data_IF_538194861837
#
_entry.id   IF_538194861837
#
_cell.length_a   1.000
_cell.length_b   1.000
_cell.length_c   1.000
_cell.angle_alpha   90.00
_cell.angle_beta   90.00
_cell.angle_gamma   90.00
#
_symmetry.space_group_name_H-M   'P 1'
#
loop_
_entity.id
_entity.type
_entity.pdbx_description
1 polymer ?
#
# COMPACT_ATOMS: atom_id res chain seq x y z
N UNK A 1 45.62 26.89 -61.74
CA UNK A 1 44.91 25.55 -61.41
C UNK A 1 44.29 25.76 -60.02
N UNK A 2 43.02 25.83 -60.28
CA UNK A 2 41.72 25.58 -59.21
C UNK A 2 41.64 25.95 -57.79
N UNK A 3 41.01 26.93 -57.79
CA UNK A 3 40.52 27.74 -56.55
C UNK A 3 40.04 26.85 -55.74
N UNK A 4 39.99 27.43 -54.53
CA UNK A 4 39.16 26.23 -53.34
C UNK A 4 38.02 26.83 -52.62
N UNK A 5 37.11 26.16 -52.91
CA UNK A 5 35.44 26.47 -52.95
C UNK A 5 34.82 26.51 -51.45
N UNK A 6 34.18 27.43 -50.59
CA UNK A 6 33.40 27.42 -49.15
C UNK A 6 32.50 26.57 -49.71
N UNK A 7 32.31 25.71 -48.88
CA UNK A 7 31.09 24.55 -48.21
C UNK A 7 29.81 25.31 -48.13
N UNK A 8 28.66 25.43 -48.99
CA UNK A 8 27.54 26.26 -48.59
C UNK A 8 26.67 25.31 -47.41
N UNK A 9 25.46 26.06 -47.06
CA UNK A 9 24.87 25.69 -45.99
C UNK A 9 23.27 24.80 -46.99
N UNK A 10 23.05 24.07 -46.26
CA UNK A 10 21.59 23.22 -46.84
C UNK A 10 20.83 23.56 -46.30
N UNK A 11 19.64 24.14 -46.68
CA UNK A 11 18.42 24.64 -46.55
C UNK A 11 17.26 23.82 -46.32
N UNK A 12 17.42 22.57 -46.23
CA UNK A 12 16.62 21.85 -45.83
C UNK A 12 16.63 20.61 -44.98
N UNK A 13 17.61 21.19 -44.22
CA UNK A 13 17.73 19.92 -42.63
C UNK A 13 16.53 20.27 -41.40
N UNK A 14 15.72 19.60 -40.68
CA UNK A 14 15.08 20.20 -39.97
C UNK A 14 15.86 19.80 -38.79
N UNK A 15 16.07 20.84 -37.96
CA UNK A 15 16.53 21.11 -36.51
C UNK A 15 15.92 20.44 -35.78
N UNK A 16 16.58 19.83 -34.46
CA UNK A 16 16.44 19.35 -33.39
C UNK A 16 15.00 19.91 -32.55
N UNK A 17 13.82 18.74 -32.57
CA UNK A 17 12.83 19.52 -31.82
C UNK A 17 12.35 19.97 -30.51
N UNK A 18 12.22 21.37 -30.38
CA UNK A 18 12.29 21.86 -29.01
C UNK A 18 11.42 20.75 -27.65
N UNK A 19 11.39 20.50 -26.69
CA UNK A 19 10.47 19.91 -25.99
C UNK A 19 9.09 20.47 -25.94
N UNK A 20 7.88 19.95 -26.31
CA UNK A 20 6.57 20.62 -25.76
C UNK A 20 6.36 20.44 -23.99
N UNK A 21 5.62 21.18 -23.68
CA UNK A 21 5.58 21.31 -22.48
C UNK A 21 3.92 20.57 -22.08
N UNK A 22 4.75 19.34 -20.81
CA UNK A 22 3.07 17.98 -20.95
C UNK A 22 2.04 19.32 -20.23
N UNK A 23 0.89 17.90 -20.32
CA UNK A 23 -0.21 18.69 -19.54
C UNK A 23 -0.03 18.76 -18.48
N UNK A 24 -0.98 19.95 -17.63
CA UNK A 24 -0.56 20.64 -16.38
C UNK A 24 -1.38 19.68 -15.42
N UNK A 25 -0.46 19.23 -14.59
CA UNK A 25 -0.95 18.06 -13.60
C UNK A 25 -1.64 18.85 -12.49
N UNK A 26 -3.21 18.49 -12.04
CA UNK A 26 -3.74 19.11 -11.27
C UNK A 26 -2.98 18.89 -9.47
N UNK A 27 -2.72 20.22 -9.25
CA UNK A 27 -1.64 20.14 -7.70
C UNK A 27 -2.34 19.48 -6.93
N UNK A 28 -2.10 18.87 -6.04
CA UNK A 28 -2.30 18.56 -4.75
C UNK A 28 -2.93 19.71 -3.55
N UNK A 29 -4.13 19.83 -3.61
CA UNK A 29 -4.62 20.82 -2.90
C UNK A 29 -4.56 20.33 -1.49
N UNK A 30 -3.72 20.56 -0.41
CA UNK A 30 -3.86 20.35 0.67
C UNK A 30 -5.14 21.05 1.60
N UNK A 31 -5.31 20.59 2.89
CA UNK A 31 -6.79 21.17 3.07
C UNK A 31 -6.53 22.45 3.75
N UNK A 32 -6.95 23.32 3.33
CA UNK A 32 -7.10 24.08 3.37
C UNK A 32 -7.73 24.52 4.68
N UNK A 33 -7.21 25.05 5.91
CA UNK A 33 -7.95 25.51 7.35
C UNK A 33 -9.26 26.33 6.74
N UNK A 34 -10.25 26.23 6.93
CA UNK A 34 -11.84 27.06 6.81
C UNK A 34 -12.10 27.34 7.75
N UNK A 35 -12.36 28.89 8.35
CA UNK A 35 -12.55 29.36 9.84
C UNK A 35 -13.98 29.13 10.00
N UNK A 36 -15.05 29.07 10.99
CA UNK A 36 -16.10 29.07 11.05
C UNK A 36 -17.10 29.94 10.92
N UNK A 37 -18.22 29.70 10.04
CA UNK A 37 -19.63 29.91 10.50
C UNK A 37 -20.45 31.08 9.82
N UNK A 38 -21.20 30.81 8.80
CA UNK A 38 -22.43 31.64 8.51
C UNK A 38 -23.83 30.65 8.08
N UNK A 39 -24.77 30.42 8.57
CA UNK A 39 -25.83 30.23 8.00
C UNK A 39 -26.30 29.33 7.05
N UNK A 40 -27.74 28.64 7.64
CA UNK A 40 -28.23 27.35 6.65
C UNK A 40 -28.72 27.44 5.43
N UNK A 41 -28.11 26.69 4.56
CA UNK A 41 -28.62 26.52 2.92
C UNK A 41 -29.76 25.20 3.41
N UNK A 42 -31.15 25.58 3.07
CA UNK A 42 -31.64 25.26 2.45
C UNK A 42 -32.12 23.64 1.74
N UNK A 43 -32.36 22.56 1.72
CA UNK A 43 -32.56 20.80 1.26
C UNK A 43 -33.30 20.56 2.16
N UNK A 44 -34.51 20.60 2.70
CA UNK A 44 -35.30 19.83 3.00
C UNK A 44 -36.53 20.26 2.88
N UNK A 45 -37.28 19.71 2.10
CA UNK A 45 -39.06 19.54 1.91
C UNK A 45 -38.87 18.45 0.76
N UNK A 46 -38.90 17.69 0.71
CA UNK A 46 -40.31 16.54 -0.13
C UNK A 46 -39.95 15.19 0.07
N UNK A 47 -40.85 13.97 1.11
CA UNK A 47 -41.21 13.03 0.69
C UNK A 47 -42.72 12.41 0.86
N UNK A 48 -42.94 11.92 0.02
CA UNK A 48 -44.33 11.36 0.01
C UNK A 48 -44.59 10.13 0.82
N UNK A 49 -45.36 10.29 2.06
CA UNK A 49 -45.98 9.58 2.60
C UNK A 49 -46.68 8.43 2.31
N UNK A 50 -46.54 7.39 3.04
CA UNK A 50 -46.77 5.73 3.24
C UNK A 50 -48.46 6.15 3.86
N UNK A 51 -50.00 5.46 3.57
CA UNK A 51 -51.35 5.20 4.16
C UNK A 51 -51.38 3.61 4.61
N UNK A 52 -51.48 4.02 6.20
CA UNK A 52 -51.75 2.78 6.52
C UNK A 52 -54.02 3.04 6.80
N UNK A 53 -54.35 2.05 6.69
CA UNK A 53 -55.27 1.05 6.93
C UNK A 53 -56.87 2.06 7.55
N UNK A 54 -57.62 1.49 7.05
CA UNK A 54 -58.98 0.86 8.04
C UNK A 54 -60.34 -0.20 7.22
N UNK A 55 -60.27 -0.79 7.92
CA UNK A 55 -62.06 -1.22 8.15
C UNK A 55 -62.71 -2.07 7.00
N UNK A 56 -62.79 -3.80 7.67
CA UNK A 56 -64.56 -4.88 6.99
C UNK A 56 -65.68 -3.82 7.24
N UNK A 57 -66.61 -4.77 6.59
CA UNK A 57 -66.93 -6.08 6.53
C UNK A 57 -67.69 -6.85 5.71
N UNK A 58 -67.98 -8.15 5.32
CA UNK A 58 -68.62 -8.96 5.38
C UNK A 58 -69.34 -9.68 3.86
N UNK A 59 -69.31 -11.13 3.92
CA UNK A 59 -70.57 -11.57 3.70
C UNK A 59 -70.22 -13.36 3.21
N UNK A 60 -70.38 -14.12 3.69
CA UNK A 60 -71.08 -15.51 3.19
C UNK A 60 -69.90 -16.24 2.55
N UNK A 61 -69.91 -17.94 2.83
CA UNK A 61 -70.13 -18.72 3.34
C UNK A 61 -70.20 -20.07 2.99
N UNK A 62 -69.43 -21.16 3.26
CA UNK A 62 -69.89 -22.37 3.31
C UNK A 62 -69.01 -23.36 3.99
N UNK A 63 -69.71 -23.91 4.80
CA UNK A 63 -69.03 -25.78 5.06
C UNK A 63 -69.05 -26.62 4.62
N UNK A 64 -68.17 -27.44 4.59
CA UNK A 64 -68.51 -28.80 5.44
C UNK A 64 -66.46 -29.05 5.20
N UNK A 65 -66.35 -29.86 5.96
CA UNK A 65 -66.10 -31.72 7.06
C UNK A 65 -65.08 -32.61 6.20
N UNK A 66 -64.19 -32.42 6.85
CA UNK A 66 -63.06 -33.63 6.89
C UNK A 66 -63.36 -35.25 6.70
N UNK A 67 -62.69 -36.01 7.06
CA UNK A 67 -61.55 -36.41 7.57
C UNK A 67 -60.19 -37.59 6.91
N UNK A 68 -59.29 -37.43 8.63
CA UNK A 68 -58.30 -38.26 8.53
C UNK A 68 -57.52 -38.00 6.98
N UNK A 69 -56.21 -38.04 7.09
CA UNK A 69 -55.43 -38.90 8.08
C UNK A 69 -54.21 -39.77 7.81
N UNK A 70 -52.98 -39.55 7.70
CA UNK A 70 -51.61 -40.54 8.11
C UNK A 70 -50.61 -39.73 7.31
N UNK A 71 -49.70 -39.64 8.48
CA UNK A 71 -48.11 -39.61 8.36
C UNK A 71 -47.44 -40.82 8.96
N UNK A 72 -46.48 -40.76 9.21
CA UNK A 72 -45.24 -40.95 7.80
C UNK A 72 -44.47 -42.55 8.03
N UNK A 73 -44.10 -42.67 6.87
CA UNK A 73 -42.76 -43.98 6.67
C UNK A 73 -41.34 -43.52 6.75
N UNK A 74 -40.67 -43.83 7.31
CA UNK A 74 -38.93 -43.58 7.30
C UNK A 74 -38.62 -45.25 7.57
N UNK A 75 -37.64 -45.09 6.69
CA UNK A 75 -37.00 -46.38 7.35
C UNK A 75 -35.78 -45.69 7.28
N UNK A 76 -34.79 -45.31 7.87
CA UNK A 76 -33.94 -45.62 8.98
C UNK A 76 -31.88 -46.22 8.46
N UNK A 77 -31.24 -45.74 8.98
CA UNK A 77 -29.94 -45.87 8.69
C UNK A 77 -29.21 -47.17 8.56
N UNK A 78 -28.21 -47.45 7.84
CA UNK A 78 -27.39 -48.36 8.50
C UNK A 78 -25.65 -47.84 7.30
N UNK A 79 -24.72 -47.09 8.19
CA UNK A 79 -23.76 -46.48 8.15
C UNK A 79 -22.76 -47.77 8.74
N UNK A 80 -21.39 -48.45 8.61
CA UNK A 80 -20.32 -48.01 7.62
C UNK A 80 -19.61 -49.52 7.02
N UNK A 81 -19.44 -50.07 5.87
CA UNK A 81 -18.56 -51.23 6.01
C UNK A 81 -17.39 -50.68 5.25
N UNK A 82 -15.93 -50.61 5.95
CA UNK A 82 -14.97 -50.70 5.04
C UNK A 82 -14.37 -51.89 4.49
N UNK A 83 -13.77 -51.17 3.42
CA UNK A 83 -12.15 -52.33 3.22
C UNK A 83 -10.97 -51.70 3.44
N UNK A 84 -10.20 -52.69 4.26
CA UNK A 84 -8.88 -52.28 5.00
C UNK A 84 -8.03 -52.44 3.87
N UNK A 85 -7.01 -51.53 3.89
CA UNK A 85 -5.35 -51.78 3.69
C UNK A 85 -4.68 -51.75 2.04
N UNK A 86 -4.46 -51.22 1.43
CA UNK A 86 -3.52 -51.03 0.97
C UNK A 86 -2.52 -49.64 0.78
N UNK A 87 -1.17 -49.50 1.40
CA UNK A 87 -0.16 -48.64 1.33
C UNK A 87 0.78 -50.02 1.84
N UNK A 88 2.21 -49.78 0.69
CA UNK A 88 3.06 -48.43 0.83
C UNK A 88 3.92 -48.64 -1.01
N UNK A 89 4.20 -47.79 -1.40
CA UNK A 89 5.58 -47.49 -1.88
C UNK A 89 5.84 -46.03 -2.56
N UNK A 90 6.64 -45.44 -1.85
CA UNK A 90 7.58 -44.18 -2.40
C UNK A 90 8.24 -44.64 -3.63
N UNK A 91 8.71 -43.12 -4.33
CA UNK A 91 9.91 -43.22 -5.17
C UNK A 91 10.31 -42.31 -4.73
N UNK A 92 11.75 -42.29 -3.93
CA UNK A 92 12.60 -41.79 -3.48
C UNK A 92 13.16 -40.78 -4.37
N UNK A 93 13.65 -39.64 -4.68
CA UNK A 93 14.71 -38.93 -5.00
C UNK A 93 14.66 -39.11 -6.75
N UNK A 94 14.57 -37.78 -7.30
CA UNK A 94 15.45 -37.48 -8.49
C UNK A 94 15.82 -35.95 -7.85
N UNK A 95 17.36 -35.89 -7.83
CA UNK A 95 17.83 -34.89 -8.02
C UNK A 95 17.87 -34.02 -9.08
N UNK A 96 18.24 -33.46 -9.58
CA UNK A 96 18.74 -32.63 -10.88
C UNK A 96 20.01 -32.67 -11.26
N UNK A 97 20.62 -33.63 -12.43
CA UNK A 97 21.74 -33.55 -12.40
C UNK A 97 22.35 -31.93 -13.20
N UNK A 98 23.33 -31.68 -12.85
CA UNK A 98 23.42 -30.29 -13.73
C UNK A 98 24.71 -30.74 -15.38
N UNK A 99 24.33 -30.04 -16.04
CA UNK A 99 24.73 -30.23 -17.57
C UNK A 99 25.83 -29.36 -17.24
N UNK A 100 27.07 -29.96 -17.29
CA UNK A 100 28.37 -29.75 -17.91
C UNK A 100 28.76 -28.49 -18.32
N UNK A 101 30.49 -28.27 -18.21
CA UNK A 101 30.99 -27.00 -18.05
C UNK A 101 31.38 -26.22 -19.55
N UNK A 102 31.23 -25.66 -19.68
CA UNK A 102 31.55 -24.90 -21.24
C UNK A 102 32.83 -24.13 -21.05
N UNK A 103 33.70 -23.95 -20.71
CA UNK A 103 35.10 -23.48 -20.49
C UNK A 103 35.40 -22.66 -22.13
N UNK A 104 35.49 -21.23 -22.10
CA UNK A 104 36.30 -20.53 -24.01
C UNK A 104 37.88 -20.55 -23.16
N UNK A 105 38.69 -21.45 -24.06
CA UNK A 105 39.76 -21.14 -24.18
C UNK A 105 40.03 -19.51 -24.25
N UNK A 106 41.59 -19.25 -23.50
CA UNK A 106 41.82 -17.89 -24.45
C UNK A 106 42.85 -18.27 -25.18
N UNK A 107 43.20 -17.56 -26.55
CA UNK A 107 44.48 -17.07 -27.05
C UNK A 107 44.83 -15.81 -26.78
N UNK A 108 46.20 -16.25 -26.93
CA UNK A 108 46.99 -15.17 -26.73
C UNK A 108 47.86 -14.84 -27.59
N UNK A 109 48.51 -13.70 -27.60
CA UNK A 109 49.77 -12.69 -28.77
C UNK A 109 49.02 -12.94 -30.23
N UNK A 110 49.54 -11.73 -30.72
CA UNK A 110 50.54 -10.92 -31.35
C UNK A 110 49.84 -10.01 -32.09
N UNK A 111 50.82 -8.49 -32.27
CA UNK A 111 51.89 -7.47 -31.65
C UNK A 111 51.31 -6.46 -32.12
N UNK A 112 52.61 -5.16 -31.96
CA UNK A 112 52.21 -3.62 -31.68
C UNK A 112 51.71 -2.91 -32.46
N UNK A 113 51.63 -1.55 -31.93
CA UNK A 113 51.38 -0.40 -32.80
C UNK A 113 50.95 0.79 -32.07
N UNK A 114 52.19 1.54 -32.33
CA UNK A 114 52.03 3.32 -31.90
C UNK A 114 51.25 3.68 -30.52
N UNK A 115 51.96 4.47 -29.81
CA UNK A 115 51.94 5.29 -28.96
C UNK A 115 50.26 7.03 -28.89
N UNK A 116 49.27 6.93 -28.53
CA UNK A 116 48.71 7.54 -28.32
C UNK A 116 49.81 9.04 -27.57
N UNK A 117 49.43 10.54 -27.85
CA UNK A 117 49.93 11.65 -27.53
C UNK A 117 49.66 11.95 -26.10
N UNK A 118 50.64 12.84 -25.53
CA UNK A 118 49.95 13.22 -24.39
C UNK A 118 48.97 14.38 -24.31
N UNK A 119 48.04 14.41 -23.03
CA UNK A 119 47.24 15.45 -23.07
C UNK A 119 47.72 16.19 -22.02
N UNK A 120 48.16 17.36 -21.66
CA UNK A 120 48.10 18.02 -20.80
C UNK A 120 46.86 18.23 -19.95
N UNK A 121 47.90 17.56 -18.62
CA UNK A 121 46.71 17.86 -17.39
C UNK A 121 46.79 19.52 -17.11
N UNK A 122 45.70 20.10 -17.22
CA UNK A 122 45.83 21.39 -16.99
C UNK A 122 45.55 21.57 -15.19
N UNK A 123 46.81 21.99 -14.49
CA UNK A 123 46.11 22.12 -13.13
C UNK A 123 45.52 23.47 -12.55
N UNK A 124 44.20 22.66 -12.04
CA UNK A 124 43.35 23.35 -11.04
C UNK A 124 43.83 23.78 -10.21
N UNK A 125 44.08 25.18 -9.63
CA UNK A 125 44.49 25.97 -8.44
C UNK A 125 44.11 25.74 -7.18
N UNK A 126 44.37 25.42 -6.13
CA UNK A 126 43.75 25.01 -4.96
C UNK A 126 43.21 26.34 -4.53
N UNK A 127 41.56 26.78 -4.90
CA UNK A 127 40.86 27.39 -4.09
C UNK A 127 40.10 26.89 -2.62
N UNK A 128 41.07 27.08 -1.97
CA UNK A 128 40.61 26.56 -0.79
C UNK A 128 39.20 27.47 -0.14
N UNK A 129 38.08 26.71 -0.72
CA UNK A 129 36.56 27.03 -0.18
C UNK A 129 36.81 26.49 0.90
N UNK A 130 37.01 27.31 2.30
CA UNK A 130 36.43 27.27 3.35
C UNK A 130 35.20 26.87 3.48
N UNK A 131 34.83 25.60 4.26
CA UNK A 131 33.70 24.73 4.72
C UNK A 131 33.45 25.43 5.40
N UNK A 132 32.70 26.38 5.67
CA UNK A 132 31.98 26.58 7.21
C UNK A 132 31.50 25.69 7.80
N UNK A 133 32.28 26.07 9.07
CA UNK A 133 31.44 24.37 9.80
C UNK A 133 30.47 24.20 9.96
N UNK A 134 29.83 23.15 10.07
CA UNK A 134 28.43 22.51 9.62
C UNK A 134 27.63 23.69 11.49
N UNK A 135 26.38 23.63 11.13
CA UNK A 135 26.17 24.52 12.38
C UNK A 135 25.50 23.28 13.28
N UNK A 136 26.25 23.43 14.45
CA UNK A 136 26.40 22.93 15.99
C UNK A 136 24.90 23.32 16.09
N UNK A 137 24.12 21.96 16.41
CA UNK A 137 22.91 22.24 17.44
C UNK A 137 21.82 22.02 16.36
N UNK A 138 21.68 21.86 14.97
CA UNK A 138 20.12 22.13 15.04
C UNK A 138 19.56 20.77 15.51
N UNK A 139 18.01 20.98 15.86
CA UNK A 139 17.03 19.92 16.41
C UNK A 139 16.79 18.94 15.48
N UNK A 140 16.83 17.57 15.97
CA UNK A 140 16.63 16.63 14.92
C UNK A 140 15.15 16.48 14.52
N UNK A 141 15.02 16.32 13.16
CA UNK A 141 13.79 16.26 13.13
C UNK A 141 12.89 15.38 12.51
N UNK A 142 11.77 15.03 12.18
CA UNK A 142 10.45 14.43 12.54
C UNK A 142 10.57 13.97 11.06
N UNK A 143 9.98 12.57 10.50
CA UNK A 143 9.81 12.28 9.43
C UNK A 143 8.67 13.25 8.43
N UNK A 144 8.43 14.31 9.02
CA UNK A 144 7.74 15.07 8.28
C UNK A 144 8.33 16.45 8.44
N UNK A 145 9.42 16.72 9.17
CA UNK A 145 10.18 17.67 8.79
C UNK A 145 10.36 18.65 10.36
N UNK A 146 9.13 18.67 11.17
CA UNK A 146 9.13 19.30 12.82
C UNK A 146 10.21 18.97 13.43
N UNK A 147 10.13 19.66 14.52
CA UNK A 147 10.79 19.21 15.34
C UNK A 147 11.00 17.94 16.18
N UNK A 148 11.54 16.65 16.37
CA UNK A 148 11.34 15.98 16.63
C UNK A 148 11.15 15.65 17.94
N UNK A 149 10.05 14.64 19.08
CA UNK A 149 9.70 14.46 20.17
C UNK A 149 9.55 13.33 20.76
N UNK A 150 9.50 12.04 19.33
CA UNK A 150 9.82 10.94 20.23
C UNK A 150 11.14 10.37 19.34
N UNK A 151 12.20 9.39 20.29
CA UNK A 151 13.09 9.36 20.10
C UNK A 151 13.67 7.34 20.19
N UNK A 152 14.51 7.05 19.52
CA UNK A 152 14.41 5.44 19.46
C UNK A 152 14.21 4.96 21.09
N UNK A 153 14.82 5.33 21.95
CA UNK A 153 14.75 5.13 23.69
C UNK A 153 13.29 5.21 23.51
N UNK A 154 12.14 5.84 23.11
CA UNK A 154 10.44 5.47 23.52
C UNK A 154 10.14 4.50 22.54
N UNK A 155 10.47 4.06 21.50
CA UNK A 155 9.74 2.94 21.44
C UNK A 155 10.53 1.51 21.64
N UNK A 156 9.67 1.04 22.81
CA UNK A 156 10.54 0.22 23.64
C UNK A 156 9.26 -0.49 23.64
N UNK A 157 9.57 -2.09 23.58
CA UNK A 157 9.36 -3.45 23.18
C UNK A 157 7.96 -3.51 24.09
N UNK A 158 6.59 -3.57 23.14
CA UNK A 158 5.48 -3.91 23.52
C UNK A 158 4.62 -2.61 24.23
N UNK A 159 5.11 -1.09 23.83
CA UNK A 159 4.16 -0.18 23.30
C UNK A 159 3.36 -0.16 22.27
N UNK A 160 2.32 -0.07 22.27
CA UNK A 160 1.33 0.10 21.62
C UNK A 160 0.71 1.59 21.00
N UNK A 161 0.53 2.13 19.65
CA UNK A 161 0.35 3.35 19.58
C UNK A 161 -1.08 2.64 18.53
N UNK A 162 -2.52 3.69 19.78
CA UNK A 162 -3.55 4.01 18.69
C UNK A 162 -3.62 4.69 17.75
N UNK A 163 -3.89 4.39 16.54
CA UNK A 163 -3.11 5.64 14.93
C UNK A 163 -4.90 6.17 14.77
N UNK A 164 -5.89 5.66 15.64
CA UNK A 164 -7.23 6.32 14.89
C UNK A 164 -7.57 5.22 14.39
N UNK A 165 -9.45 5.70 13.72
CA UNK A 165 -9.95 5.26 12.81
C UNK A 165 -9.92 5.65 11.36
N UNK A 166 -9.45 5.28 10.16
CA UNK A 166 -10.02 5.83 9.15
C UNK A 166 -10.91 5.52 8.42
N UNK A 167 -11.94 6.08 7.24
CA UNK A 167 -13.09 5.77 6.60
C UNK A 167 -12.73 5.86 5.20
N UNK A 168 -13.18 4.66 4.93
CA UNK A 168 -12.60 4.20 3.30
C UNK A 168 -13.63 5.06 2.54
N UNK A 169 -13.12 6.29 1.88
CA UNK A 169 -13.39 6.80 0.93
C UNK A 169 -14.20 6.06 -0.25
N UNK A 170 -15.49 6.02 -0.68
CA UNK A 170 -15.21 5.23 -1.94
C UNK A 170 -14.59 5.57 -3.59
N UNK A 171 -14.66 7.63 -3.40
CA UNK A 171 -14.55 8.03 -4.79
C UNK A 171 -12.65 7.64 -4.94
N UNK A 172 -12.08 8.47 -3.73
CA UNK A 172 -10.65 7.66 -3.71
C UNK A 172 -10.50 6.11 -3.79
N UNK A 173 -11.24 5.49 -3.24
CA UNK A 173 -10.52 4.14 -3.05
C UNK A 173 -10.85 3.87 -4.99
N UNK A 174 -11.48 4.23 -5.83
CA UNK A 174 -11.96 3.68 -7.12
C UNK A 174 -10.67 4.66 -7.73
N UNK A 175 -10.42 6.34 -7.58
CA UNK A 175 -9.10 7.08 -8.15
C UNK A 175 -7.92 6.39 -8.01
N UNK A 176 -7.79 5.39 -6.58
CA UNK A 176 -6.77 5.29 -6.38
C UNK A 176 -6.25 3.56 -7.38
N UNK A 177 -7.12 2.41 -7.50
CA UNK A 177 -7.44 1.75 -8.30
C UNK A 177 -7.38 1.97 -9.66
N UNK A 178 -7.79 3.10 -10.62
CA UNK A 178 -7.93 2.87 -12.08
C UNK A 178 -6.33 4.12 -12.05
N UNK A 179 -5.66 4.33 -11.18
CA UNK A 179 -4.00 4.93 -11.35
C UNK A 179 -3.46 4.08 -11.26
N UNK A 180 -3.56 3.36 -10.37
CA UNK A 180 -2.02 2.40 -9.79
C UNK A 180 -2.25 0.73 -10.22
N UNK A 181 -3.82 0.21 -9.75
CA UNK A 181 -4.15 -1.36 -9.65
C UNK A 181 -5.69 -1.06 -10.22
N UNK A 182 -5.40 -1.05 -11.75
CA UNK A 182 -7.06 -0.97 -12.90
C UNK A 182 -7.93 -2.50 -12.89
N UNK A 183 -7.10 -3.50 -11.92
CA UNK A 183 -7.77 -4.61 -12.09
C UNK A 183 -9.40 -4.90 -11.71
N UNK A 184 -10.29 -5.53 -12.90
CA UNK A 184 -11.81 -4.81 -12.68
C UNK A 184 -11.74 -5.37 -11.42
N UNK A 185 -11.58 -6.10 -10.55
CA UNK A 185 -12.95 -5.74 -9.02
C UNK A 185 -12.75 -4.86 -8.13
N UNK A 186 -11.55 -4.35 -8.83
CA UNK A 186 -11.59 -2.80 -8.28
C UNK A 186 -11.75 -1.45 -9.19
N UNK A 187 -12.66 -1.56 -10.41
CA UNK A 187 -12.75 -0.41 -10.98
C UNK A 187 -13.92 -0.63 -12.11
N UNK A 188 -14.40 -1.30 -12.07
CA UNK A 188 -15.83 -1.71 -12.71
C UNK A 188 -16.75 -2.38 -11.95
N UNK A 189 -18.04 -1.60 -11.56
CA UNK A 189 -19.33 -2.02 -10.36
C UNK A 189 -19.80 -3.12 -10.58
N UNK A 190 -19.72 -3.37 -12.30
CA UNK A 190 -20.54 -4.40 -12.74
C UNK A 190 -19.96 -5.65 -12.70
N UNK A 191 -18.70 -5.98 -12.86
CA UNK A 191 -17.53 -7.15 -13.19
C UNK A 191 -17.85 -7.43 -11.88
N UNK A 192 -17.45 -6.74 -10.27
CA UNK A 192 -16.95 -6.47 -8.97
C UNK A 192 -18.43 -7.25 -8.31
N UNK A 193 -20.11 -6.80 -8.99
CA UNK A 193 -21.40 -7.58 -8.30
C UNK A 193 -21.29 -8.91 -8.97
N UNK A 194 -20.86 -9.09 -10.82
CA UNK A 194 -20.61 -10.42 -10.38
C UNK A 194 -20.06 -11.19 -10.28
N UNK A 195 -18.68 -11.16 -9.45
CA UNK A 195 -17.40 -11.63 -8.81
C UNK A 195 -17.93 -12.16 -7.52
N UNK A 196 -17.24 -13.07 -6.58
CA UNK A 196 -16.82 -13.88 -5.48
C UNK A 196 -17.04 -12.45 -4.15
N UNK A 197 -16.54 -11.38 -4.72
CA UNK A 197 -17.13 -10.40 -3.88
C UNK A 197 -18.24 -9.36 -3.84
N UNK A 198 -18.94 -9.80 -4.91
CA UNK A 198 -20.36 -9.00 -4.78
C UNK A 198 -20.33 -7.52 -4.69
N UNK A 199 -19.17 -6.97 -5.12
CA UNK A 199 -19.41 -5.79 -5.74
C UNK A 199 -17.75 -5.15 -5.23
N UNK A 200 -17.29 -3.69 -5.48
CA UNK A 200 -15.95 -3.57 -5.32
C UNK A 200 -15.07 -3.21 -3.91
N UNK A 201 -14.01 -3.63 -3.80
CA UNK A 201 -13.43 -3.82 -2.97
C UNK A 201 -11.96 -2.93 -3.51
N UNK A 202 -11.70 -2.48 -1.94
CA UNK A 202 -10.29 -1.42 -2.31
C UNK A 202 -9.16 -2.48 -2.71
N UNK A 203 -8.46 -1.88 -3.51
CA UNK A 203 -6.68 -2.20 -3.51
C UNK A 203 -6.01 -2.60 -2.63
N UNK A 204 -5.67 -3.70 -2.66
CA UNK A 204 -5.01 -4.03 -1.40
C UNK A 204 -3.62 -2.72 -0.71
N UNK A 205 -2.99 -2.60 -1.99
CA UNK A 205 -2.09 -1.20 -1.78
C UNK A 205 -2.88 0.46 -1.31
N UNK A 206 -3.81 0.68 -1.76
CA UNK A 206 -4.59 1.43 -1.05
C UNK A 206 -5.16 1.35 0.24
N UNK A 207 -5.20 0.25 0.70
CA UNK A 207 -4.99 -0.02 2.23
C UNK A 207 -4.02 0.15 2.94
N UNK A 208 -2.76 -0.17 2.38
CA UNK A 208 -1.91 0.23 3.03
C UNK A 208 -1.39 1.71 2.90
N UNK A 209 -1.82 2.39 1.98
CA UNK A 209 -1.40 3.80 1.74
C UNK A 209 -2.23 3.92 3.10
N UNK A 210 -3.60 3.95 3.54
CA UNK A 210 -4.31 4.32 4.29
C UNK A 210 -3.50 4.19 5.82
N UNK A 211 -3.33 2.90 5.97
CA UNK A 211 -2.28 2.67 7.46
C UNK A 211 -1.13 3.67 7.09
N UNK A 212 -0.60 3.66 6.20
CA UNK A 212 0.68 4.66 6.15
C UNK A 212 0.35 5.88 6.46
N UNK A 213 -0.60 6.78 5.57
CA UNK A 213 -1.07 8.31 6.28
C UNK A 213 -1.49 7.98 7.90
N UNK A 214 -2.06 7.06 8.59
CA UNK A 214 -2.50 6.99 9.79
C UNK A 214 -0.97 6.83 10.85
N UNK A 215 -0.41 6.38 9.99
CA UNK A 215 1.04 5.94 11.17
C UNK A 215 2.23 7.35 10.87
N UNK A 216 2.19 7.65 9.83
CA UNK A 216 2.80 9.43 9.70
C UNK A 216 2.02 10.32 10.74
N UNK A 217 0.68 10.39 10.60
CA UNK A 217 0.01 11.20 11.64
C UNK A 217 0.02 11.77 12.88
N UNK A 218 0.18 9.98 13.75
CA UNK A 218 0.09 9.74 14.58
C UNK A 218 1.42 9.78 15.19
N UNK A 219 2.38 8.79 14.75
CA UNK A 219 3.84 8.84 14.75
C UNK A 219 4.63 9.33 14.16
N UNK A 220 5.17 9.50 12.78
CA UNK A 220 6.09 9.59 11.92
C UNK A 220 6.29 11.10 11.69
N UNK A 221 4.96 12.08 12.79
CA UNK A 221 5.20 13.40 12.28
C UNK A 221 5.67 14.23 13.42
N UNK A 222 6.23 13.10 14.93
CA UNK A 222 6.73 13.48 15.68
C UNK A 222 7.69 12.88 15.98
N UNK A 223 8.15 11.43 15.03
CA UNK A 223 9.54 11.05 15.47
C UNK A 223 11.10 10.87 14.62
N UNK A 224 11.76 10.82 15.68
CA UNK A 224 12.86 11.21 14.51
C UNK A 224 12.86 10.12 13.97
N UNK A 225 12.12 9.62 12.79
CA UNK A 225 12.56 8.48 11.71
C UNK A 225 13.43 9.02 11.08
N UNK A 226 14.38 7.96 10.39
CA UNK A 226 15.09 7.72 9.04
C UNK A 226 14.27 7.05 8.06
N UNK A 227 14.92 6.40 7.68
CA UNK A 227 14.50 5.36 6.41
C UNK A 227 13.85 3.68 7.00
N UNK A 228 13.11 3.52 6.24
CA UNK A 228 12.52 1.86 6.50
C UNK A 228 13.63 1.01 5.58
N UNK A 229 14.22 -0.27 6.12
CA UNK A 229 14.69 -1.09 4.96
C UNK A 229 13.68 -2.17 4.04
N UNK A 230 12.22 -2.23 4.70
CA UNK A 230 10.94 -2.44 3.97
C UNK A 230 10.36 -3.00 4.81
N UNK A 231 9.06 -3.26 4.30
CA UNK A 231 8.22 -4.35 4.74
C UNK A 231 8.68 -6.24 4.84
N UNK A 232 8.87 -6.81 6.12
CA UNK A 232 8.79 -8.17 6.13
C UNK A 232 7.94 -8.88 6.00
N UNK A 233 6.40 -8.44 5.99
CA UNK A 233 4.99 -8.97 6.07
C UNK A 233 4.27 -7.85 5.50
N UNK A 234 3.37 -8.47 4.50
CA UNK A 234 1.92 -7.81 4.43
C UNK A 234 0.84 -8.90 4.00
N UNK A 235 0.20 -8.51 4.60
CA UNK A 235 -1.25 -9.84 4.78
C UNK A 235 -2.21 -8.91 4.53
N UNK A 236 -3.40 -8.88 3.29
CA UNK A 236 -4.57 -8.51 3.13
C UNK A 236 -5.65 -9.48 3.75
N UNK A 237 -6.24 -9.81 4.64
CA UNK A 237 -6.54 -10.68 5.54
C UNK A 237 -8.17 -10.85 5.25
N UNK A 238 -9.02 -9.76 5.12
CA UNK A 238 -10.23 -9.26 4.31
C UNK A 238 -10.63 -8.15 3.19
N UNK A 239 -11.43 -8.39 2.57
CA UNK A 239 -11.87 -7.45 1.88
C UNK A 239 -12.37 -6.00 2.36
N UNK A 240 -11.84 -5.17 1.69
CA UNK A 240 -11.92 -3.85 2.20
C UNK A 240 -13.00 -3.02 1.36
N UNK A 241 -13.54 -2.31 1.73
CA UNK A 241 -15.09 -1.69 0.96
C UNK A 241 -15.04 0.03 1.33
N UNK A 242 -15.61 0.04 0.40
CA UNK A 242 -16.34 1.94 0.63
C UNK A 242 -17.22 2.02 1.50
N UNK A 243 -17.33 3.37 2.33
CA UNK A 243 -17.46 3.09 3.91
C UNK A 243 -17.50 2.10 4.98
N UNK A 244 -15.92 1.25 5.03
CA UNK A 244 -16.01 0.53 6.01
C UNK A 244 -14.87 1.67 6.80
N UNK A 245 -15.16 1.87 8.44
CA UNK A 245 -14.23 2.71 9.64
C UNK A 245 -13.18 1.48 10.09
N UNK A 246 -12.36 2.11 9.55
CA UNK A 246 -10.86 1.03 10.10
C UNK A 246 -10.10 1.52 11.17
N UNK A 247 -10.21 1.09 12.70
CA UNK A 247 -9.09 1.56 13.53
C UNK A 247 -7.60 1.05 13.30
N UNK A 248 -6.83 1.40 13.08
CA UNK A 248 -5.47 1.37 13.49
C UNK A 248 -4.69 1.19 14.13
N UNK A 249 -3.79 -0.05 15.01
CA UNK A 249 -2.84 -0.08 15.77
C UNK A 249 -1.59 -0.11 14.99
N UNK A 250 -0.60 0.12 15.85
CA UNK A 250 1.11 0.01 15.61
C UNK A 250 1.63 -0.74 16.93
N UNK A 251 2.16 -1.48 16.98
CA UNK A 251 3.20 -2.05 17.82
C UNK A 251 4.42 -2.06 17.76
N UNK A 252 5.51 -1.73 18.83
CA UNK A 252 6.64 -2.50 18.80
C UNK A 252 7.23 -3.41 19.26
N UNK A 253 7.39 -4.25 18.41
CA UNK A 253 7.65 -5.61 18.77
C UNK A 253 9.10 -6.00 19.42
N UNK A 254 10.00 -5.24 19.45
CA UNK A 254 11.56 -4.83 19.23
C UNK A 254 12.27 -3.40 18.85
N UNK A 255 13.54 -3.26 19.53
CA UNK A 255 14.17 -2.23 19.15
C UNK A 255 15.58 -2.25 19.55
N UNK A 256 16.23 -2.36 18.76
CA UNK A 256 17.97 -2.56 19.00
C UNK A 256 18.74 -1.36 18.33
N UNK A 257 19.92 -1.14 19.05
CA UNK A 257 20.57 0.30 18.64
C UNK A 257 21.58 -0.28 17.46
N UNK A 258 22.00 0.62 16.70
CA UNK A 258 22.69 0.26 15.76
C UNK A 258 24.21 0.24 15.71
N UNK A 259 24.85 -1.08 15.64
CA UNK A 259 26.18 -1.37 15.75
C UNK A 259 26.76 -0.59 14.29
N UNK A 260 26.41 -0.78 13.06
CA UNK A 260 26.91 -0.47 12.25
C UNK A 260 27.11 1.37 11.83
N UNK A 261 25.41 2.06 12.31
CA UNK A 261 25.57 4.01 12.39
C UNK A 261 25.08 4.14 13.46
N UNK A 262 26.41 4.25 14.16
CA UNK A 262 25.97 4.92 15.63
C UNK A 262 25.14 6.05 15.36
N UNK A 263 24.09 6.47 16.86
CA UNK A 263 23.03 7.37 16.59
C UNK A 263 21.87 7.07 16.33
N UNK A 264 22.03 5.74 15.25
CA UNK A 264 20.64 5.55 14.94
C UNK A 264 20.21 3.59 15.81
N UNK A 265 19.07 3.66 15.98
CA UNK A 265 18.47 1.82 16.26
C UNK A 265 17.43 1.62 15.21
N UNK A 266 17.68 0.29 15.13
CA UNK A 266 16.15 -0.40 14.81
C UNK A 266 14.95 -0.71 15.28
N UNK A 267 13.32 -0.38 15.42
CA UNK A 267 12.71 -1.23 15.93
C UNK A 267 11.60 -1.85 14.73
N UNK A 268 11.35 -2.91 15.41
CA UNK A 268 10.77 -4.06 14.58
C UNK A 268 8.93 -3.44 15.01
N UNK A 269 8.42 -3.44 14.30
CA UNK A 269 6.98 -2.98 14.09
C UNK A 269 6.15 -3.61 13.66
N UNK A 270 4.61 -4.02 13.86
CA UNK A 270 3.81 -4.73 13.76
C UNK A 270 2.59 -3.96 13.05
N UNK A 271 1.72 -3.22 12.27
CA UNK A 271 0.59 -2.63 11.56
C UNK A 271 -0.58 -3.22 11.98
N UNK A 272 -1.38 -2.95 12.14
CA UNK A 272 -2.90 -3.93 12.09
C UNK A 272 -4.10 -2.84 11.79
N UNK A 273 -4.64 -3.38 11.23
CA UNK A 273 -6.32 -2.67 10.70
C UNK A 273 -7.03 -3.73 11.09
N UNK A 274 -8.11 -3.36 11.80
CA UNK A 274 -9.63 -3.75 11.81
C UNK A 274 -10.78 -3.18 11.23
N UNK A 275 -11.52 -3.65 10.84
CA UNK A 275 -12.71 -3.34 10.11
C UNK A 275 -14.04 -3.17 11.75
N UNK A 276 -14.43 -2.25 11.99
CA UNK A 276 -15.19 -1.74 13.17
C UNK A 276 -16.34 -2.31 12.89
N UNK A 277 -17.30 -2.96 13.96
CA UNK A 277 -18.47 -3.38 14.06
C UNK A 277 -19.56 -2.02 14.11
N UNK A 278 -21.09 -2.07 13.70
CA UNK A 278 -22.42 -1.20 14.24
C UNK A 278 -21.87 -0.58 15.86
N UNK A 279 -20.88 -1.79 16.29
CA UNK A 279 -20.85 -1.02 18.27
C UNK A 279 -19.42 -0.74 18.40
N UNK A 280 -18.88 0.01 17.38
CA UNK A 280 -17.54 0.50 17.06
C UNK A 280 -16.69 -0.91 17.94
N UNK A 281 -16.80 -1.59 17.62
CA UNK A 281 -15.75 -2.88 18.19
C UNK A 281 -15.10 -3.54 16.96
N UNK A 282 -13.88 -4.04 17.53
CA UNK A 282 -13.15 -4.37 16.20
C UNK A 282 -13.41 -5.26 16.06
N UNK A 283 -14.70 -5.88 14.61
CA UNK A 283 -15.12 -7.39 14.29
C UNK A 283 -13.96 -8.02 13.57
N UNK A 284 -13.56 -7.52 12.56
CA UNK A 284 -12.60 -8.30 11.42
C UNK A 284 -11.52 -7.28 11.02
N UNK A 285 -10.02 -8.52 11.16
CA UNK A 285 -8.38 -8.15 10.81
C UNK A 285 -9.02 -8.08 9.27
N UNK A 286 -8.49 -6.59 8.61
CA UNK A 286 -8.26 -6.87 7.07
C UNK A 286 -6.80 -6.57 6.57
N UNK A 287 -5.94 -6.11 7.10
CA UNK A 287 -4.54 -5.54 6.81
C UNK A 287 -3.67 -5.72 8.09
N UNK A 288 -2.10 -7.08 8.28
CA UNK A 288 -0.91 -6.67 9.04
C UNK A 288 0.16 -6.73 8.13
N UNK A 289 0.42 -5.80 8.40
CA UNK A 289 2.08 -5.94 8.39
C UNK A 289 3.16 -5.84 9.54
N UNK A 290 4.70 -6.59 9.14
CA UNK A 290 5.40 -6.12 9.89
C UNK A 290 6.53 -5.62 9.22
N UNK A 291 6.96 -4.69 10.08
CA UNK A 291 8.18 -3.67 9.07
C UNK A 291 9.21 -3.44 10.05
N UNK A 292 10.59 -2.77 9.86
CA UNK A 292 11.25 -2.10 10.46
C UNK A 292 11.74 -0.67 10.17
N UNK A 293 11.95 0.14 11.23
CA UNK A 293 11.75 1.52 10.98
C UNK A 293 13.60 1.67 11.52
N UNK A 294 14.36 2.87 10.75
CA UNK A 294 15.22 3.39 11.52
C UNK A 294 14.77 4.55 12.36
N UNK A 295 14.99 4.70 13.60
CA UNK A 295 14.91 6.19 14.36
C UNK A 295 16.07 6.32 15.00
N UNK A 296 16.64 7.61 14.76
CA UNK A 296 17.44 8.75 15.40
C UNK A 296 17.50 8.46 17.48
N UNK A 297 18.86 7.82 17.92
CA UNK A 297 18.82 8.19 18.86
C UNK A 297 19.20 9.48 19.60
N UNK A 298 18.24 9.57 20.93
CA UNK A 298 18.26 11.47 21.48
C UNK A 298 19.69 11.40 21.78
N UNK A 299 19.66 13.22 21.15
CA UNK A 299 21.03 13.62 21.50
C UNK A 299 21.41 14.05 22.93
N UNK A 300 22.18 13.66 23.41
CA UNK A 300 22.98 14.18 24.66
C UNK A 300 23.48 14.98 25.46
#
# INVERSE_FOLDING_TARGET
>A
MTDIATPGTDPDRPGPATPQPGPDRPGFAGPGTSPAGTGPTAWDQAGPTVPEQAGDPGSAGAQQTGPAGTEPIVPDQARPASPEQARPTSPDQARPTSPDQARPTSPDQAAPGAPPTHHESSAVAPGGSAVAPSPVGLPVRSGTGAPAELFFEDLTPGRTFDLGVVLVDGDEMVAFARRFDPQWYHVDPEQAAASHHGGLIASGFYTVSLFMRAYVDHVLARAAADASPGLEELRWLAPVRAGDRLTVRLDVAGSRPSAARPGLGTVSLTGTMFRLGPDDQPDREVLRTRFRGWFTLRPT
#
